data_IF_615809809244
#
_entry.id   IF_615809809244
#
_cell.length_a   1.000
_cell.length_b   1.000
_cell.length_c   1.000
_cell.angle_alpha   90.00
_cell.angle_beta   90.00
_cell.angle_gamma   90.00
#
_symmetry.space_group_name_H-M   'P 1'
#
loop_
_entity.id
_entity.type
_entity.pdbx_description
1 polymer ?
#
# COMPACT_ATOMS: atom_id res chain seq x y z
N UNK A 1 0.12 -37.21 14.92
CA UNK A 1 -0.72 -35.69 15.11
C UNK A 1 -1.84 -36.11 15.33
N UNK A 2 -2.32 -35.52 17.09
CA UNK A 2 -3.67 -35.37 17.50
C UNK A 2 -4.45 -34.51 17.06
N UNK A 3 -5.33 -35.14 16.32
CA UNK A 3 -6.17 -34.20 15.64
C UNK A 3 -7.56 -33.68 16.60
N UNK A 4 -7.77 -34.10 17.59
CA UNK A 4 -8.41 -33.45 18.54
C UNK A 4 -8.05 -32.70 19.35
N UNK A 5 -6.88 -32.37 19.61
CA UNK A 5 -5.96 -31.31 19.71
C UNK A 5 -6.27 -29.71 19.29
N UNK A 6 -6.31 -28.67 20.30
CA UNK A 6 -6.83 -27.39 19.47
C UNK A 6 -5.30 -26.43 20.21
N UNK A 7 -5.28 -24.95 19.67
CA UNK A 7 -4.55 -24.10 20.43
C UNK A 7 -5.58 -23.59 21.43
N UNK A 8 -4.95 -23.18 22.52
CA UNK A 8 -5.24 -22.21 23.46
C UNK A 8 -4.52 -20.88 23.69
N UNK A 9 -5.14 -19.68 23.75
CA UNK A 9 -4.10 -18.51 24.18
C UNK A 9 -3.44 -17.88 22.76
N UNK A 10 -3.44 -18.11 22.19
CA UNK A 10 -2.76 -17.51 20.43
C UNK A 10 -3.25 -16.37 20.42
N UNK A 11 -2.51 -16.25 19.65
CA UNK A 11 -2.17 -14.46 18.88
C UNK A 11 -1.92 -14.15 17.88
N UNK A 12 -2.08 -13.83 16.90
CA UNK A 12 -1.19 -13.90 15.62
C UNK A 12 -1.63 -12.66 14.90
N UNK A 13 -0.61 -12.07 14.01
CA UNK A 13 -0.96 -10.41 13.76
C UNK A 13 -0.89 -11.10 11.99
N UNK A 14 -2.05 -10.52 11.21
CA UNK A 14 -2.39 -10.78 10.22
C UNK A 14 -2.90 -9.75 9.05
N UNK A 15 -3.15 -10.28 7.82
CA UNK A 15 -4.12 -9.57 6.98
C UNK A 15 -4.89 -10.01 6.29
N UNK A 16 -6.37 -10.07 6.25
CA UNK A 16 -7.13 -10.67 5.36
C UNK A 16 -7.11 -10.00 3.76
N UNK A 17 -7.09 -10.84 2.82
CA UNK A 17 -7.19 -10.53 1.61
C UNK A 17 -8.15 -11.73 0.61
N UNK A 18 -8.54 -11.03 -0.03
CA UNK A 18 -9.64 -11.64 -1.18
C UNK A 18 -8.27 -11.84 -2.31
N UNK A 19 -8.06 -13.33 -3.15
CA UNK A 19 -7.48 -13.57 -4.19
C UNK A 19 -8.50 -13.41 -5.21
N UNK A 20 -8.31 -13.11 -6.36
CA UNK A 20 -9.34 -12.94 -7.79
C UNK A 20 -8.30 -13.90 -8.13
N UNK A 21 -8.28 -15.24 -8.61
CA UNK A 21 -7.98 -16.49 -9.55
C UNK A 21 -7.99 -15.83 -10.84
N UNK A 22 -7.36 -16.91 -11.41
CA UNK A 22 -6.94 -16.11 -13.26
C UNK A 22 -8.91 -16.61 -13.55
N UNK A 23 -9.63 -17.64 -13.37
CA UNK A 23 -10.63 -17.98 -13.79
C UNK A 23 -12.05 -17.22 -13.13
N UNK A 24 -11.63 -15.81 -12.18
CA UNK A 24 -12.44 -15.11 -11.61
C UNK A 24 -12.97 -15.68 -10.73
N UNK A 25 -12.24 -16.87 -10.10
CA UNK A 25 -12.81 -16.93 -8.51
C UNK A 25 -12.30 -16.29 -7.29
N UNK A 26 -13.18 -16.02 -6.12
CA UNK A 26 -12.34 -15.36 -4.91
C UNK A 26 -12.70 -15.76 -4.04
N UNK A 27 -11.22 -16.19 -3.16
CA UNK A 27 -10.53 -17.08 -2.57
C UNK A 27 -10.00 -16.17 -1.36
N UNK A 28 -10.61 -16.13 0.11
CA UNK A 28 -10.30 -15.87 1.14
C UNK A 28 -9.35 -15.95 1.86
N UNK A 29 -8.18 -14.89 2.20
CA UNK A 29 -7.21 -15.86 2.68
C UNK A 29 -6.40 -14.91 4.27
N UNK A 30 -6.32 -15.06 5.01
CA UNK A 30 -5.49 -14.83 5.93
C UNK A 30 -4.07 -15.08 6.06
N UNK A 31 -3.41 -14.02 5.62
CA UNK A 31 -1.71 -13.75 5.39
C UNK A 31 -1.44 -13.64 7.11
N UNK A 32 -0.57 -14.40 7.71
CA UNK A 32 0.14 -14.27 8.78
C UNK A 32 0.98 -13.78 8.64
N UNK A 33 1.85 -12.72 9.23
CA UNK A 33 3.29 -12.06 9.54
C UNK A 33 3.83 -11.54 10.40
N UNK A 34 3.45 -11.87 11.72
CA UNK A 34 3.76 -12.11 13.26
C UNK A 34 2.82 -12.77 14.02
N UNK A 35 3.84 -13.26 15.21
CA UNK A 35 3.74 -14.05 15.82
C UNK A 35 3.78 -13.97 17.76
N UNK A 36 2.57 -13.19 18.46
CA UNK A 36 2.73 -12.39 19.89
C UNK A 36 2.41 -13.39 21.00
N UNK A 37 1.52 -14.72 20.34
CA UNK A 37 1.54 -15.45 21.93
C UNK A 37 1.42 -16.72 21.02
N UNK A 38 1.91 -17.64 21.71
CA UNK A 38 1.28 -19.02 21.28
C UNK A 38 1.19 -20.20 22.39
N UNK A 39 -0.09 -21.05 22.32
CA UNK A 39 -0.36 -21.56 23.57
C UNK A 39 0.25 -21.00 24.83
N UNK A 40 -0.54 -19.77 25.03
CA UNK A 40 0.07 -18.60 26.56
C UNK A 40 1.52 -18.70 26.22
N UNK A 41 2.51 -18.78 25.87
CA UNK A 41 3.89 -18.45 25.60
C UNK A 41 4.40 -17.07 24.72
N UNK A 42 4.22 -16.21 25.77
CA UNK A 42 4.56 -14.97 25.22
C UNK A 42 5.43 -14.80 24.43
N UNK A 43 5.69 -14.34 22.71
CA UNK A 43 6.44 -14.26 21.98
C UNK A 43 7.46 -12.86 21.83
N UNK A 44 6.49 -11.94 22.02
CA UNK A 44 6.68 -10.45 21.78
C UNK A 44 8.20 -9.98 22.16
N UNK A 45 8.88 -10.43 22.90
CA UNK A 45 10.22 -9.88 23.00
C UNK A 45 11.64 -11.14 22.68
N UNK A 46 11.22 -11.51 21.52
CA UNK A 46 12.03 -12.33 20.52
C UNK A 46 11.86 -11.75 19.49
N UNK A 47 12.91 -11.63 18.41
CA UNK A 47 13.12 -11.31 17.11
C UNK A 47 12.28 -12.09 16.13
N UNK A 48 11.67 -11.23 15.34
CA UNK A 48 10.83 -11.68 14.31
C UNK A 48 11.19 -13.03 13.63
N UNK A 49 11.90 -13.16 13.07
CA UNK A 49 12.28 -14.43 12.72
C UNK A 49 11.96 -16.21 13.64
N UNK A 50 12.11 -15.37 15.25
CA UNK A 50 11.80 -16.57 16.18
C UNK A 50 10.32 -16.76 16.02
N UNK A 51 9.78 -15.70 16.36
CA UNK A 51 8.43 -15.65 16.51
C UNK A 51 7.50 -16.19 15.27
N UNK A 52 8.19 -15.94 13.76
CA UNK A 52 7.50 -16.33 12.87
C UNK A 52 8.22 -18.10 12.71
N UNK A 53 9.24 -18.24 13.49
CA UNK A 53 9.58 -19.81 13.65
C UNK A 53 9.13 -20.21 14.09
N UNK A 54 8.63 -20.07 15.11
CA UNK A 54 7.72 -20.60 16.56
C UNK A 54 6.04 -20.76 15.86
N UNK A 55 5.44 -19.86 14.86
CA UNK A 55 4.36 -19.92 14.55
C UNK A 55 4.26 -21.23 13.52
N UNK A 56 5.41 -20.64 12.58
CA UNK A 56 5.73 -22.09 11.22
C UNK A 56 5.97 -23.52 11.73
N UNK A 57 6.47 -23.61 12.62
CA UNK A 57 6.49 -25.23 13.39
C UNK A 57 5.72 -25.65 14.23
N UNK A 58 4.63 -24.84 14.79
CA UNK A 58 3.59 -25.18 15.92
C UNK A 58 2.25 -25.01 15.45
N UNK A 59 1.93 -23.99 14.90
CA UNK A 59 0.45 -23.69 14.30
C UNK A 59 0.47 -24.22 12.81
N UNK A 60 1.52 -23.49 11.74
CA UNK A 60 1.23 -23.45 10.50
C UNK A 60 1.57 -25.01 9.76
N UNK A 61 2.41 -25.61 10.16
CA UNK A 61 2.77 -27.07 9.67
C UNK A 61 1.74 -28.26 10.02
N UNK A 62 1.45 -28.24 11.62
CA UNK A 62 -0.07 -28.65 11.62
C UNK A 62 -1.09 -28.18 10.98
N UNK A 63 -1.48 -26.92 10.68
CA UNK A 63 -2.46 -26.85 9.83
C UNK A 63 -2.50 -26.97 8.61
N UNK A 64 -0.66 -26.90 7.64
CA UNK A 64 -1.26 -27.86 6.50
C UNK A 64 -1.13 -29.31 6.12
N UNK A 65 -1.09 -29.91 7.37
CA UNK A 65 -1.26 -31.17 7.48
C UNK A 65 -2.19 -31.93 7.59
N UNK A 66 -3.55 -30.82 8.19
CA UNK A 66 -4.37 -30.97 8.75
C UNK A 66 -5.62 -31.04 6.86
N UNK A 67 -5.38 -29.81 6.49
CA UNK A 67 -5.83 -30.07 5.17
C UNK A 67 -5.22 -30.24 4.09
N UNK A 68 -3.94 -31.31 4.14
CA UNK A 68 -3.61 -32.47 3.17
C UNK A 68 -4.40 -33.84 4.12
N UNK A 69 -4.69 -33.76 4.90
CA UNK A 69 -5.41 -35.06 5.35
C UNK A 69 -6.84 -35.25 5.30
N UNK A 70 -7.29 -33.89 5.08
CA UNK A 70 -9.17 -34.04 5.48
C UNK A 70 -9.14 -32.73 4.16
N UNK A 71 -9.10 -32.67 2.79
CA UNK A 71 -9.10 -31.84 1.83
C UNK A 71 -10.45 -31.99 1.72
N UNK A 72 -11.96 -32.38 1.98
CA UNK A 72 -12.80 -32.43 1.55
C UNK A 72 -13.52 -30.96 2.84
N UNK A 73 -13.00 -31.12 4.03
CA UNK A 73 -13.47 -29.96 4.73
C UNK A 73 -12.73 -28.87 4.85
N UNK A 74 -11.69 -28.45 3.48
CA UNK A 74 -11.51 -27.47 3.65
C UNK A 74 -12.57 -26.45 3.10
N UNK A 75 -13.57 -27.07 2.57
CA UNK A 75 -14.22 -26.39 1.75
C UNK A 75 -15.42 -25.56 3.14
N UNK A 76 -15.61 -26.03 3.71
CA UNK A 76 -15.87 -25.13 5.51
C UNK A 76 -15.51 -23.89 5.66
N UNK A 77 -13.80 -24.11 5.48
CA UNK A 77 -13.04 -22.90 6.41
C UNK A 77 -13.67 -21.87 5.48
N UNK A 78 -13.80 -20.67 6.64
CA UNK A 78 -14.30 -19.22 6.34
C UNK A 78 -13.08 -18.62 5.50
N UNK A 79 -11.99 -18.93 5.69
CA UNK A 79 -10.94 -18.30 5.26
C UNK A 79 -9.66 -19.75 4.89
N UNK A 80 -8.70 -19.73 3.84
CA UNK A 80 -7.48 -19.88 4.26
C UNK A 80 -6.34 -19.55 5.05
N UNK A 81 -5.55 -19.76 5.75
CA UNK A 81 -4.53 -19.26 6.07
C UNK A 81 -3.01 -19.68 5.33
N UNK A 82 -2.45 -18.72 5.11
CA UNK A 82 -1.34 -18.86 4.41
C UNK A 82 -0.09 -17.47 5.25
N UNK A 83 1.32 -18.19 4.99
CA UNK A 83 2.05 -17.41 5.36
C UNK A 83 2.57 -16.22 4.34
N UNK A 84 2.27 -14.62 5.20
CA UNK A 84 3.36 -13.58 4.24
C UNK A 84 4.50 -14.10 4.01
N UNK A 85 4.85 -14.04 2.69
CA UNK A 85 5.91 -14.82 2.03
C UNK A 85 7.27 -13.59 2.64
N UNK A 86 8.00 -13.82 3.07
CA UNK A 86 8.97 -12.53 3.70
C UNK A 86 10.29 -12.39 2.69
N UNK A 87 10.39 -11.53 1.94
CA UNK A 87 12.07 -11.04 1.19
C UNK A 87 12.91 -10.87 2.37
N UNK A 88 14.42 -10.56 1.93
CA UNK A 88 15.21 -9.82 2.14
C UNK A 88 14.75 -8.36 2.13
N UNK A 89 15.29 -7.22 2.99
CA UNK A 89 15.65 -5.88 2.48
C UNK A 89 15.80 -5.23 0.89
N UNK A 90 17.15 -6.14 1.08
CA UNK A 90 17.85 -6.35 -0.20
C UNK A 90 17.47 -6.33 -1.38
N UNK A 91 16.55 -7.30 -1.61
CA UNK A 91 15.65 -8.30 -2.90
C UNK A 91 14.19 -7.45 -3.22
N UNK A 92 14.85 -6.45 -3.01
CA UNK A 92 13.89 -5.38 -4.04
C UNK A 92 13.45 -5.28 -5.42
N UNK A 93 14.64 -6.10 -6.31
CA UNK A 93 14.21 -6.13 -7.49
C UNK A 93 13.64 -7.45 -7.83
N UNK A 94 13.46 -8.59 -7.16
CA UNK A 94 13.14 -9.59 -7.11
C UNK A 94 11.64 -9.51 -6.57
N UNK A 95 11.36 -8.22 -5.89
CA UNK A 95 10.07 -8.06 -5.21
C UNK A 95 9.32 -6.97 -5.98
N UNK A 96 9.53 -6.06 -6.86
CA UNK A 96 8.90 -5.44 -7.90
C UNK A 96 8.99 -5.97 -9.08
N UNK A 97 9.54 -7.23 -9.92
CA UNK A 97 10.01 -7.59 -10.85
C UNK A 97 9.34 -8.84 -11.17
N UNK A 98 9.19 -9.84 -9.92
CA UNK A 98 8.30 -11.34 -9.82
C UNK A 98 7.61 -11.34 -8.55
N UNK A 99 7.68 -10.56 -7.49
CA UNK A 99 6.63 -11.04 -6.79
C UNK A 99 4.84 -9.79 -6.82
N UNK A 100 5.37 -8.67 -6.98
CA UNK A 100 3.94 -7.48 -6.76
C UNK A 100 3.15 -7.58 -8.09
N UNK A 101 4.03 -8.12 -9.31
CA UNK A 101 3.22 -8.64 -10.43
C UNK A 101 2.46 -9.54 -10.16
N UNK A 102 3.00 -10.51 -9.87
CA UNK A 102 2.20 -11.98 -9.73
C UNK A 102 1.23 -12.39 -8.62
N UNK A 103 0.85 -11.14 -7.55
CA UNK A 103 -0.42 -11.31 -6.41
C UNK A 103 -1.60 -11.09 -7.06
N UNK A 104 -2.04 -11.76 -6.11
CA UNK A 104 -3.60 -12.41 -6.70
C UNK A 104 -4.68 -11.39 -5.97
N UNK A 105 -3.94 -10.49 -5.55
CA UNK A 105 -5.11 -9.05 -4.48
C UNK A 105 -4.07 -7.78 -4.99
N UNK A 106 -4.33 -6.79 -4.48
CA UNK A 106 -3.95 -5.94 -4.54
C UNK A 106 -3.18 -5.42 -3.91
N UNK A 107 -2.03 -4.28 -3.96
CA UNK A 107 -1.01 -4.25 -3.49
C UNK A 107 -1.01 -2.68 -3.54
N UNK A 108 -0.26 -1.88 -2.54
CA UNK A 108 -0.25 -0.44 -2.44
C UNK A 108 1.05 -0.29 -1.91
N UNK A 109 2.06 -1.12 -2.03
CA UNK A 109 3.53 -0.72 -1.57
C UNK A 109 4.10 -1.71 -0.69
N UNK A 110 5.21 -1.58 -0.28
CA UNK A 110 6.11 -2.71 1.03
C UNK A 110 5.95 -1.93 2.18
N UNK A 111 6.32 -2.58 3.35
CA UNK A 111 6.64 -3.25 4.16
C UNK A 111 7.45 -3.59 4.69
N UNK A 112 8.40 -3.02 5.49
CA UNK A 112 10.00 -3.05 6.12
C UNK A 112 9.59 -3.40 7.49
N UNK A 113 9.90 -4.73 7.90
CA UNK A 113 9.59 -4.90 9.58
C UNK A 113 11.48 -5.40 9.62
N UNK A 114 11.50 -4.71 11.16
CA UNK A 114 13.20 -5.05 11.38
C UNK A 114 13.71 -6.71 12.11
N UNK A 115 14.02 -7.02 11.98
CA UNK A 115 14.47 -8.99 12.13
C UNK A 115 14.50 -9.05 13.67
N UNK A 116 15.74 -7.86 13.99
CA UNK A 116 15.95 -8.33 15.73
C UNK A 116 15.35 -7.18 16.45
N UNK A 117 14.43 -6.93 16.28
CA UNK A 117 13.16 -5.88 17.00
C UNK A 117 12.42 -6.52 17.54
N UNK A 118 12.41 -6.89 19.17
CA UNK A 118 10.98 -6.66 19.73
C UNK A 118 9.35 -6.44 18.87
N UNK A 119 8.71 -6.88 19.28
CA UNK A 119 7.03 -6.76 18.92
C UNK A 119 6.93 -5.41 19.67
N UNK A 120 6.37 -4.33 19.27
CA UNK A 120 6.38 -2.99 19.80
C UNK A 120 4.39 -2.68 19.97
N UNK A 121 3.59 -2.66 21.31
CA UNK A 121 2.48 -3.10 21.10
C UNK A 121 2.25 -0.97 20.50
N UNK A 122 1.01 -0.35 19.36
CA UNK A 122 1.21 1.19 18.91
C UNK A 122 2.12 1.41 18.15
N UNK A 123 2.27 2.58 17.94
CA UNK A 123 3.45 3.09 16.71
C UNK A 123 4.60 2.44 17.27
N UNK A 124 5.17 1.84 15.90
CA UNK A 124 6.93 1.40 15.81
C UNK A 124 7.40 1.70 14.95
N UNK A 125 8.29 2.51 15.32
CA UNK A 125 8.92 3.28 14.41
C UNK A 125 10.32 2.76 13.56
N UNK A 126 10.04 1.38 13.65
CA UNK A 126 11.32 0.54 13.37
C UNK A 126 10.05 -0.66 11.93
N UNK A 127 8.71 -0.19 12.16
CA UNK A 127 8.23 -0.65 11.24
C UNK A 127 7.93 0.53 10.17
N UNK A 128 9.01 0.34 8.63
CA UNK A 128 8.31 1.19 7.79
C UNK A 128 7.26 0.75 6.56
N UNK A 129 6.40 1.72 6.33
CA UNK A 129 5.46 1.63 5.45
C UNK A 129 6.23 2.69 4.21
N UNK A 130 5.91 2.19 2.83
CA UNK A 130 6.53 2.54 1.67
C UNK A 130 5.58 2.82 0.54
N UNK A 131 4.72 3.50 -0.05
CA UNK A 131 3.88 3.78 -0.93
C UNK A 131 4.50 4.24 -1.88
N UNK A 132 4.37 3.90 -3.39
CA UNK A 132 4.45 4.48 -4.86
C UNK A 132 3.66 5.73 -4.58
N UNK A 133 4.46 6.87 -4.90
CA UNK A 133 3.73 8.52 -4.96
C UNK A 133 2.47 8.53 -5.51
N UNK A 134 2.53 7.55 -7.05
CA UNK A 134 0.71 7.38 -7.24
C UNK A 134 -0.29 6.93 -6.29
N UNK A 135 0.24 6.40 -5.36
CA UNK A 135 -0.70 5.17 -4.56
C UNK A 135 -1.08 6.66 -3.16
N UNK A 136 -0.28 7.92 -3.11
CA UNK A 136 -0.44 8.86 -2.40
C UNK A 136 -2.10 9.48 -3.22
N UNK A 137 -3.12 9.41 -2.68
CA UNK A 137 -4.10 10.13 -3.55
C UNK A 137 -4.65 10.98 -2.42
N UNK A 138 -5.24 11.86 -2.45
CA UNK A 138 -5.97 13.76 -2.40
C UNK A 138 -7.71 13.28 -2.75
N UNK A 139 -8.68 13.37 -2.22
CA UNK A 139 -9.26 13.96 -2.41
C UNK A 139 -9.94 15.51 -2.57
N UNK A 140 -10.23 15.39 -3.70
CA UNK A 140 -10.38 17.27 -3.88
C UNK A 140 -11.93 17.28 -4.79
N UNK A 141 -12.17 18.48 -4.18
CA UNK A 141 -13.78 18.68 -5.28
C UNK A 141 -13.04 19.12 -6.74
N UNK A 142 -13.35 18.69 -7.89
CA UNK A 142 -13.50 18.82 -8.93
C UNK A 142 -14.60 19.96 -9.65
N UNK A 143 -13.70 21.26 -9.92
CA UNK A 143 -14.58 22.25 -10.41
C UNK A 143 -13.67 22.40 -12.01
N UNK A 144 -14.94 22.54 -12.98
CA UNK A 144 -15.10 22.60 -14.52
C UNK A 144 -15.19 24.30 -14.76
N UNK A 145 -13.87 24.85 -15.99
CA UNK A 145 -14.04 26.14 -16.23
C UNK A 145 -13.99 26.16 -17.49
N UNK A 146 -14.93 26.47 -18.21
CA UNK A 146 -15.11 26.09 -19.77
C UNK A 146 -14.70 27.72 -20.43
N UNK A 147 -13.69 27.71 -21.64
CA UNK A 147 -13.76 29.24 -22.02
C UNK A 147 -14.39 29.73 -22.38
N UNK A 148 -14.58 31.12 -22.72
CA UNK A 148 -15.73 31.99 -23.22
C UNK A 148 -15.65 31.88 -24.82
N UNK A 149 -16.96 31.78 -25.73
CA UNK A 149 -16.77 31.73 -26.93
C UNK A 149 -15.95 33.19 -27.58
N UNK A 150 -15.53 33.48 -28.73
CA UNK A 150 -14.99 35.04 -29.42
C UNK A 150 -16.34 35.42 -29.51
N UNK A 151 -16.05 36.74 -29.08
CA UNK A 151 -17.42 37.79 -28.86
C UNK A 151 -18.30 37.53 -30.16
N UNK A 152 -17.58 37.50 -31.15
CA UNK A 152 -18.45 36.82 -32.75
C UNK A 152 -18.94 36.02 -33.32
N UNK A 153 -18.83 35.15 -32.43
CA UNK A 153 -19.93 33.29 -32.30
C UNK A 153 -21.20 33.46 -30.87
N UNK A 154 -21.11 34.59 -30.32
CA UNK A 154 -22.07 34.81 -29.04
C UNK A 154 -23.89 35.16 -30.06
N UNK A 155 -24.09 34.37 -29.84
CA UNK A 155 -25.56 34.09 -30.23
C UNK A 155 -26.20 35.54 -29.83
N UNK A 156 -27.01 36.19 -30.37
CA UNK A 156 -27.76 37.48 -30.69
C UNK A 156 -29.36 37.32 -29.14
N UNK A 157 -28.93 36.76 -28.50
CA UNK A 157 -29.66 36.48 -27.41
C UNK A 157 -30.58 38.12 -26.50
N UNK A 158 -29.36 39.10 -27.13
CA UNK A 158 -30.06 40.23 -25.76
C UNK A 158 -29.19 40.83 -25.22
N UNK A 159 -28.45 39.70 -24.69
CA UNK A 159 -28.01 39.77 -23.33
C UNK A 159 -27.04 40.55 -23.12
N UNK A 160 -26.03 40.35 -24.29
CA UNK A 160 -24.77 41.40 -24.28
C UNK A 160 -23.74 40.45 -23.54
N UNK A 161 -23.82 39.20 -22.10
CA UNK A 161 -23.57 38.62 -21.90
C UNK A 161 -22.23 37.51 -22.33
N UNK A 162 -21.05 37.26 -21.33
CA UNK A 162 -19.88 36.27 -21.96
C UNK A 162 -20.56 35.29 -21.92
N UNK A 163 -20.70 34.45 -23.30
CA UNK A 163 -20.95 33.31 -23.59
C UNK A 163 -20.02 31.58 -23.43
N UNK A 164 -20.12 30.94 -22.80
CA UNK A 164 -18.80 29.69 -23.11
C UNK A 164 -19.29 29.03 -23.98
N UNK A 165 -18.32 27.75 -23.89
CA UNK A 165 -17.66 27.12 -25.39
C UNK A 165 -17.94 25.57 -24.52
N UNK A 166 -18.59 25.58 -24.52
CA UNK A 166 -19.71 24.35 -23.73
C UNK A 166 -18.64 22.86 -24.74
N UNK A 167 -18.44 22.92 -26.00
CA UNK A 167 -17.75 22.30 -26.47
C UNK A 167 -16.66 21.87 -26.29
N UNK A 168 -15.91 22.92 -26.21
CA UNK A 168 -13.96 23.19 -25.35
C UNK A 168 -14.34 22.54 -24.76
N UNK A 169 -12.70 21.41 -24.43
CA UNK A 169 -12.28 21.33 -23.04
C UNK A 169 -12.28 22.12 -22.37
N UNK A 170 -12.81 22.23 -20.79
CA UNK A 170 -12.18 22.97 -19.78
C UNK A 170 -11.24 22.92 -19.06
N UNK A 171 -10.58 23.79 -18.50
CA UNK A 171 -9.76 24.01 -17.61
C UNK A 171 -10.73 22.96 -16.34
N UNK A 172 -9.42 22.20 -16.04
CA UNK A 172 -10.16 20.92 -14.78
C UNK A 172 -8.95 21.47 -13.24
N UNK A 173 -10.00 22.30 -12.28
CA UNK A 173 -9.18 22.69 -11.26
C UNK A 173 -9.69 21.78 -10.26
N UNK A 174 -8.44 21.89 -9.00
CA UNK A 174 -8.89 20.90 -7.70
C UNK A 174 -8.88 21.84 -6.58
N UNK A 175 -10.46 21.76 -5.83
CA UNK A 175 -10.15 22.48 -4.73
C UNK A 175 -10.28 21.65 -3.30
N UNK A 176 -9.86 22.29 -2.36
CA UNK A 176 -9.62 21.56 -1.27
C UNK A 176 -10.81 22.17 -0.04
N UNK A 177 -10.99 21.59 0.70
CA UNK A 177 -11.93 22.41 2.29
C UNK A 177 -10.94 22.88 3.32
N UNK A 178 -11.45 24.24 3.00
CA UNK A 178 -10.39 24.98 4.16
C UNK A 178 -11.39 25.18 5.31
N UNK A 179 -12.05 24.15 5.53
CA UNK A 179 -13.22 24.49 6.92
C UNK A 179 -14.09 25.47 6.68
N UNK A 180 -13.95 26.58 7.77
CA UNK A 180 -15.15 27.21 7.71
C UNK A 180 -15.21 28.45 6.45
N UNK A 181 -13.95 27.98 5.95
CA UNK A 181 -13.92 29.37 4.25
C UNK A 181 -14.30 28.59 3.50
N UNK A 182 -14.94 27.59 2.99
CA UNK A 182 -15.51 26.46 2.39
C UNK A 182 -14.30 26.08 1.70
N UNK A 183 -14.70 26.04 0.14
CA UNK A 183 -13.65 24.87 -1.19
C UNK A 183 -12.42 26.33 -1.62
N UNK A 184 -11.00 25.89 -1.55
CA UNK A 184 -10.76 27.16 -2.43
C UNK A 184 -9.40 25.89 -3.03
N UNK A 185 -9.52 26.58 -4.38
CA UNK A 185 -8.95 26.52 -5.74
C UNK A 185 -7.10 26.09 -5.11
N UNK A 186 -6.97 24.90 -5.59
CA UNK A 186 -5.65 24.39 -4.85
C UNK A 186 -4.63 24.27 -6.23
N UNK A 187 -5.55 23.23 -6.89
CA UNK A 187 -4.10 22.57 -8.14
C UNK A 187 -5.03 22.43 -9.58
N UNK A 188 -4.66 22.18 -10.49
CA UNK A 188 -4.73 21.80 -12.14
C UNK A 188 -4.36 20.43 -11.88
N UNK A 189 -5.82 19.91 -12.78
CA UNK A 189 -5.73 18.29 -12.75
C UNK A 189 -5.75 18.74 -14.23
N UNK A 190 -4.49 17.46 -14.50
CA UNK A 190 -4.26 17.21 -15.79
C UNK A 190 -4.96 16.46 -16.68
N UNK A 191 -5.56 16.26 -17.65
CA UNK A 191 -6.52 15.56 -18.18
C UNK A 191 -6.57 15.21 -20.15
N UNK A 192 -5.93 14.43 -20.43
CA UNK A 192 -6.00 14.37 -21.71
C UNK A 192 -6.88 13.98 -22.90
N UNK A 193 -6.92 14.29 -23.83
CA UNK A 193 -7.90 14.22 -24.78
C UNK A 193 -9.02 13.48 -24.84
N UNK A 194 -8.32 12.18 -24.53
CA UNK A 194 -9.22 10.68 -24.44
C UNK A 194 -9.38 10.42 -23.00
N UNK A 195 -8.84 10.77 -22.28
CA UNK A 195 -9.27 10.90 -20.61
C UNK A 195 -10.87 11.62 -20.69
N UNK A 196 -10.16 13.05 -21.24
CA UNK A 196 -11.82 13.73 -21.74
C UNK A 196 -12.75 13.23 -21.83
N UNK A 197 -12.78 12.70 -23.37
CA UNK A 197 -13.76 12.33 -23.88
C UNK A 197 -14.35 11.03 -23.02
N UNK A 198 -13.35 10.07 -22.06
CA UNK A 198 -14.44 8.78 -21.26
C UNK A 198 -14.91 9.49 -20.15
N UNK A 199 -14.56 10.85 -19.33
CA UNK A 199 -15.23 11.32 -18.59
C UNK A 199 -16.70 11.98 -19.20
N UNK A 200 -16.64 12.28 -20.53
CA UNK A 200 -17.74 12.92 -20.80
C UNK A 200 -18.81 11.68 -21.25
N UNK A 201 -18.55 10.73 -21.99
CA UNK A 201 -19.14 9.55 -21.65
C UNK A 201 -19.65 8.28 -20.46
N UNK A 202 -19.35 9.13 -19.26
CA UNK A 202 -19.99 9.05 -18.03
C UNK A 202 -21.28 9.02 -17.95
N UNK A 203 -21.50 9.83 -18.90
CA UNK A 203 -23.31 10.81 -19.06
C UNK A 203 -23.63 10.64 -17.54
N UNK A 204 -22.95 11.53 -16.61
CA UNK A 204 -22.89 11.89 -15.18
C UNK A 204 -22.65 13.66 -15.27
N UNK A 205 -23.12 13.85 -14.38
CA UNK A 205 -22.63 15.85 -13.84
C UNK A 205 -21.33 15.08 -13.65
N UNK A 206 -20.43 15.95 -14.27
CA UNK A 206 -19.03 15.99 -13.80
C UNK A 206 -18.51 17.29 -12.38
N UNK A 207 -19.14 18.80 -12.91
CA UNK A 207 -18.69 19.79 -12.00
C UNK A 207 -19.06 19.63 -10.36
N UNK A 208 -18.49 20.34 -9.80
CA UNK A 208 -18.43 20.33 -8.11
C UNK A 208 -18.55 18.80 -7.27
N UNK A 209 -17.64 17.90 -8.06
CA UNK A 209 -17.86 16.33 -7.58
C UNK A 209 -16.48 15.72 -6.99
N UNK A 210 -16.91 15.51 -5.90
CA UNK A 210 -15.78 14.63 -5.40
C UNK A 210 -14.54 13.38 -5.98
N UNK A 211 -13.41 13.72 -6.67
CA UNK A 211 -12.68 12.77 -6.86
C UNK A 211 -11.22 12.66 -6.28
N UNK A 212 -10.79 11.59 -6.32
CA UNK A 212 -9.69 10.70 -6.36
C UNK A 212 -8.56 11.59 -6.70
N UNK A 213 -7.64 11.97 -6.89
CA UNK A 213 -6.76 12.14 -7.63
C UNK A 213 -4.93 11.82 -7.12
N UNK A 214 -4.37 11.31 -7.46
CA UNK A 214 -2.98 11.43 -7.06
C UNK A 214 -1.88 12.06 -7.90
N UNK A 215 -0.66 12.05 -7.96
CA UNK A 215 0.42 12.39 -9.01
C UNK A 215 0.94 11.03 -9.51
N UNK A 216 1.32 11.82 -10.79
CA UNK A 216 1.97 10.93 -11.72
C UNK A 216 3.47 11.39 -11.41
N UNK A 217 4.43 10.40 -12.69
CA UNK A 217 5.84 10.28 -12.49
C UNK A 217 6.36 11.44 -12.80
N UNK A 218 5.47 12.12 -13.49
CA UNK A 218 5.50 14.06 -14.20
C UNK A 218 5.23 14.88 -12.74
N UNK A 219 4.94 14.78 -11.58
CA UNK A 219 4.62 15.59 -10.91
C UNK A 219 3.11 16.46 -11.17
N UNK A 220 2.44 15.56 -12.24
CA UNK A 220 0.67 16.26 -12.60
C UNK A 220 -0.33 15.52 -11.83
N UNK A 221 -1.72 16.19 -11.32
CA UNK A 221 -2.93 15.81 -10.76
C UNK A 221 -3.82 14.77 -11.50
N UNK A 222 -3.37 13.87 -11.55
CA UNK A 222 -4.32 12.60 -12.26
C UNK A 222 -5.64 12.34 -11.77
N UNK A 223 -6.56 12.28 -12.37
CA UNK A 223 -8.02 11.43 -12.01
C UNK A 223 -7.65 10.19 -11.67
N UNK A 224 -7.98 9.66 -10.57
CA UNK A 224 -8.07 8.26 -10.16
C UNK A 224 -9.69 7.17 -10.46
N UNK A 225 -10.49 8.15 -9.38
CA UNK A 225 -11.88 7.48 -9.42
C UNK A 225 -12.58 8.86 -8.81
N UNK A 226 -14.07 8.60 -9.05
CA UNK A 226 -15.30 9.63 -8.14
C UNK A 226 -15.50 8.74 -6.40
N UNK A 227 -15.91 10.16 -5.72
CA UNK A 227 -15.87 9.56 -4.59
C UNK A 227 -17.22 9.87 -3.80
N UNK A 228 -18.08 9.16 -4.74
CA UNK A 228 -19.65 9.25 -4.29
C UNK A 228 -19.97 8.92 -2.94
N UNK A 229 -18.83 8.45 -2.28
CA UNK A 229 -19.09 8.01 -1.22
C UNK A 229 -18.96 9.10 0.45
N UNK A 230 -18.08 10.04 -0.67
CA UNK A 230 -17.40 11.54 0.39
C UNK A 230 -19.20 12.56 0.11
N UNK A 231 -18.85 13.45 0.96
CA UNK A 231 -20.08 14.31 0.57
C UNK A 231 -19.09 15.54 0.16
N UNK A 232 -17.56 15.66 0.92
CA UNK A 232 -16.48 16.66 1.33
C UNK A 232 -15.00 16.16 0.55
N UNK A 233 -14.23 16.55 0.07
CA UNK A 233 -12.81 16.56 -0.36
C UNK A 233 -12.22 17.08 0.87
N UNK A 234 -10.99 16.05 1.09
CA UNK A 234 -9.51 16.47 1.99
C UNK A 234 -9.94 17.93 2.32
N UNK A 235 -9.75 18.28 4.20
CA UNK A 235 -9.02 19.11 4.45
C UNK A 235 -7.71 19.83 4.58
N UNK A 236 -7.63 21.20 4.04
CA UNK A 236 -6.31 21.33 3.88
C UNK A 236 -4.86 21.06 4.18
N UNK A 237 -5.13 20.63 5.75
CA UNK A 237 -4.06 20.23 6.89
C UNK A 237 -4.07 18.58 6.06
N UNK A 238 -4.83 17.77 5.61
CA UNK A 238 -5.24 16.39 4.90
C UNK A 238 -4.06 16.58 3.83
N UNK A 239 -4.41 17.35 3.22
CA UNK A 239 -3.63 17.79 1.72
C UNK A 239 -2.22 18.57 2.17
N UNK A 240 -1.63 18.81 3.08
CA UNK A 240 -0.72 19.46 3.24
C UNK A 240 0.05 17.96 4.19
N UNK A 241 -0.24 17.58 4.66
CA UNK A 241 0.47 15.79 5.13
C UNK A 241 0.67 15.26 3.90
N UNK A 242 -0.03 14.92 3.01
CA UNK A 242 0.06 14.12 2.03
C UNK A 242 1.46 14.75 1.01
N UNK A 243 1.65 15.92 0.89
CA UNK A 243 1.83 16.53 0.18
C UNK A 243 3.70 16.28 0.83
N UNK A 244 3.45 16.79 2.09
CA UNK A 244 4.65 16.33 3.42
C UNK A 244 5.39 15.02 2.45
N UNK A 245 4.50 14.38 2.61
CA UNK A 245 4.98 12.75 2.26
C UNK A 245 5.08 12.39 0.95
N UNK A 246 4.47 13.18 -0.44
CA UNK A 246 5.42 13.10 -1.45
C UNK A 246 6.30 13.55 -1.68
N UNK A 247 6.48 14.83 -1.01
CA UNK A 247 8.07 15.43 -1.02
C UNK A 247 9.38 15.22 -0.46
N UNK A 248 8.79 14.66 0.55
CA UNK A 248 9.90 13.43 1.44
C UNK A 248 9.94 12.29 1.04
N UNK A 249 9.28 11.83 0.37
CA UNK A 249 8.82 10.60 -0.87
C UNK A 249 10.35 9.65 -1.28
N UNK A 250 10.56 8.96 -0.78
CA UNK A 250 11.71 7.93 -1.23
C UNK A 250 10.91 6.86 -2.52
N UNK A 251 11.89 7.58 -3.80
CA UNK A 251 10.84 6.86 -4.97
C UNK A 251 11.51 5.29 -4.90
N UNK A 252 10.14 4.67 -6.16
CA UNK A 252 10.67 3.19 -6.43
C UNK A 252 11.94 2.85 -6.92
N UNK A 253 13.10 3.88 -7.56
CA UNK A 253 14.43 3.82 -8.24
C UNK A 253 15.34 4.12 -6.87
N UNK A 254 15.41 5.07 -6.61
CA UNK A 254 15.79 5.71 -5.03
C UNK A 254 15.65 3.87 -4.61
N UNK A 255 14.79 3.21 -4.03
CA UNK A 255 14.78 2.01 -3.07
C UNK A 255 15.45 1.07 -4.31
N UNK A 256 15.38 1.13 -5.41
CA UNK A 256 16.81 -0.23 -6.42
C UNK A 256 17.51 0.25 -6.22
N UNK A 257 18.11 1.64 -6.02
CA UNK A 257 19.53 2.28 -6.06
C UNK A 257 20.14 2.14 -4.93
N UNK A 258 19.58 1.79 -3.69
CA UNK A 258 20.43 1.10 -2.55
C UNK A 258 20.25 -0.23 -2.26
N UNK A 259 19.54 -1.08 -3.02
CA UNK A 259 19.32 -2.39 -2.73
C UNK A 259 20.91 -3.43 -2.84
N UNK A 260 21.74 -2.66 -3.36
CA UNK A 260 22.74 -3.77 -3.57
C UNK A 260 24.15 -3.39 -2.58
N UNK A 261 23.92 -1.98 -1.91
CA UNK A 261 24.64 -1.42 -1.01
C UNK A 261 24.25 -2.49 0.63
N UNK A 262 23.04 -1.87 0.71
CA UNK A 262 22.05 -3.04 1.66
C UNK A 262 22.29 -4.35 1.70
N UNK A 263 22.72 -4.89 0.57
CA UNK A 263 23.26 -6.77 0.64
C UNK A 263 24.51 -6.50 0.70
N UNK A 264 24.93 -5.80 0.52
CA UNK A 264 26.77 -6.01 1.10
C UNK A 264 27.23 -5.32 2.62
N UNK A 265 26.71 -4.73 3.10
CA UNK A 265 26.58 -4.01 4.67
C UNK A 265 25.45 -5.40 5.40
N UNK A 266 25.02 -5.74 4.52
CA UNK A 266 24.06 -6.89 5.65
C UNK A 266 25.04 -8.29 5.54
N UNK A 267 25.72 -8.84 4.84
CA UNK A 267 26.59 -9.44 4.62
C UNK A 267 28.17 -9.43 5.32
N UNK A 268 28.26 -8.47 5.40
CA UNK A 268 29.75 -7.84 6.46
C UNK A 268 29.13 -7.62 7.88
N UNK A 269 27.94 -7.52 8.37
CA UNK A 269 27.51 -7.76 9.50
C UNK A 269 27.22 -9.20 9.85
N UNK A 270 26.80 -10.19 9.15
CA UNK A 270 27.13 -11.85 9.19
C UNK A 270 28.26 -12.01 9.90
N UNK A 271 29.27 -11.58 8.72
CA UNK A 271 30.53 -12.02 8.67
C UNK A 271 31.27 -11.57 10.51
N UNK A 272 30.87 -10.29 10.06
CA UNK A 272 31.27 -9.88 11.71
C UNK A 272 30.77 -10.45 12.78
N UNK A 273 29.67 -10.78 12.96
CA UNK A 273 28.97 -11.58 14.00
C UNK A 273 29.47 -13.07 14.15
N UNK A 274 29.54 -14.07 12.90
CA UNK A 274 30.52 -15.20 13.26
C UNK A 274 31.73 -15.35 13.71
N UNK A 275 32.58 -14.18 13.13
CA UNK A 275 33.60 -13.84 13.85
C UNK A 275 34.02 -13.56 15.40
N UNK A 276 32.93 -12.88 15.86
CA UNK A 276 32.92 -12.80 17.18
C UNK A 276 32.23 -14.30 17.84
N UNK A 277 31.99 -14.63 17.20
CA UNK A 277 30.65 -15.61 18.19
C UNK A 277 32.22 -16.80 17.70
N UNK A 278 33.49 -17.20 17.23
CA UNK A 278 34.52 -18.24 17.10
C UNK A 278 35.08 -17.64 18.78
N UNK A 279 35.35 -18.97 19.40
CA UNK A 279 35.82 -18.64 20.91
C UNK A 279 37.19 -19.09 20.29
N UNK A 280 38.13 -17.60 20.78
CA UNK A 280 39.47 -18.20 20.80
C UNK A 280 39.81 -19.40 21.08
N UNK A 281 40.67 -20.10 19.71
CA UNK A 281 41.38 -21.16 19.70
C UNK A 281 42.95 -20.76 20.21
N UNK A 282 42.45 -21.74 22.12
CA UNK A 282 43.97 -21.14 22.68
C UNK A 282 45.77 -21.28 22.18
N UNK A 283 46.20 -20.51 22.97
CA UNK A 283 47.55 -20.17 22.86
C UNK A 283 48.33 -22.06 23.29
N UNK A 284 49.15 -22.71 22.76
CA UNK A 284 49.39 -23.43 23.29
C UNK A 284 50.52 -22.92 24.33
N UNK A 285 50.13 -23.57 25.39
CA UNK A 285 51.34 -23.47 26.91
C UNK A 285 52.46 -23.94 26.63
N UNK A 286 53.61 -23.66 26.44
CA UNK A 286 54.81 -24.44 26.13
C UNK A 286 55.12 -25.08 27.42
N UNK A 287 55.42 -25.77 27.61
CA UNK A 287 56.15 -26.45 28.88
C UNK A 287 57.65 -25.62 28.86
#
# INVERSE_FOLDING_TARGET
MDWGSFHTKTLVDGELVIDVKKDGRKVLKFLVFDCLVLDGQLLVQRSLDKRLGYFRSNFFKPYEALCKAFPDEMQYFPFYLQFKNMEFSYALPKMFDQVLPNLEHGNDGLIFTAVNADYRFGTDEKILKWKPADENSIDFRMNLQFPLLPPEEYEEDGSGSPQYDWYAKPQITLSVNAGGGGYQKWAEMYVTDQEWTNLKNMGVELDERIVECAMDEEGRWRFKRFRNDKKDGNHISVVNSVMQSIRDGVSKEDLLAVASAVRTEWKSRQARQQAQARPAQGRPQGR
#
